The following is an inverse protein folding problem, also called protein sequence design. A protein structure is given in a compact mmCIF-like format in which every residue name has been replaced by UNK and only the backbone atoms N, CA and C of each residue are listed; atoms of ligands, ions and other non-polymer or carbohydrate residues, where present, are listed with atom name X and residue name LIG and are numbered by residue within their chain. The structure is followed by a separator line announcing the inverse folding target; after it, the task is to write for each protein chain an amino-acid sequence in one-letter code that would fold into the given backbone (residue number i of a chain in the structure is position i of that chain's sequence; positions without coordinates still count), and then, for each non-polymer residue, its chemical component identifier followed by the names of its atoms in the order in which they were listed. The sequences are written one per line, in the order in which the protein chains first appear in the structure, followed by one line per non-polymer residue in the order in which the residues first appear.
data_IF_538539587580
#
_entry.id   IF_538539587580
#
_cell.length_a   1.000
_cell.length_b   1.000
_cell.length_c   1.000
_cell.angle_alpha   90.00
_cell.angle_beta   90.00
_cell.angle_gamma   90.00
#
_symmetry.space_group_name_H-M   'P 1'
#
loop_
_entity.id
_entity.type
_entity.pdbx_description
1 polymer ?
#
# COMPACT_ATOMS: atom_id res chain seq x y z
N UNK A 1 49.87 7.64 9.96
CA UNK A 1 48.57 7.45 10.46
C UNK A 1 47.44 8.20 9.80
N UNK A 2 46.74 7.29 9.46
CA UNK A 2 45.22 8.07 8.35
C UNK A 2 43.99 7.82 9.81
N UNK A 3 43.99 9.18 9.95
CA UNK A 3 42.59 8.64 10.81
C UNK A 3 41.17 8.69 10.43
N UNK A 4 40.44 7.48 10.22
CA UNK A 4 39.21 7.32 9.25
C UNK A 4 38.58 8.35 10.51
N UNK A 5 37.68 9.41 9.33
CA UNK A 5 37.21 10.18 10.08
C UNK A 5 35.44 9.64 10.57
N UNK A 6 34.76 9.37 11.84
CA UNK A 6 33.45 9.03 12.18
C UNK A 6 32.50 9.27 11.04
N UNK A 7 31.66 8.76 10.86
CA UNK A 7 30.83 8.15 9.98
C UNK A 7 29.91 9.78 10.31
N UNK A 8 29.49 10.61 8.82
CA UNK A 8 28.67 12.04 9.23
C UNK A 8 27.14 10.75 10.36
N UNK A 9 26.84 11.91 11.07
CA UNK A 9 25.70 11.53 11.86
C UNK A 9 23.83 11.49 10.63
N UNK A 10 24.26 11.80 10.05
CA UNK A 10 23.14 11.79 8.56
C UNK A 10 23.25 10.03 8.33
N UNK A 11 24.41 9.83 7.61
CA UNK A 11 24.55 8.37 7.32
C UNK A 11 24.16 6.98 8.17
N UNK A 12 24.70 7.40 9.76
CA UNK A 12 24.31 6.58 10.54
C UNK A 12 22.73 6.54 11.23
N UNK A 13 21.72 7.63 10.84
CA UNK A 13 20.64 7.89 11.11
C UNK A 13 20.16 7.25 10.22
N UNK A 14 20.22 6.87 8.47
CA UNK A 14 19.24 6.33 7.65
C UNK A 14 19.93 4.97 7.99
N UNK A 15 20.86 4.98 8.28
CA UNK A 15 21.69 3.03 8.66
C UNK A 15 20.43 2.22 10.01
N UNK A 16 20.17 3.22 10.38
CA UNK A 16 19.74 2.72 11.90
C UNK A 16 17.50 2.50 11.29
N UNK A 17 17.22 3.48 10.51
CA UNK A 17 16.06 3.25 10.03
C UNK A 17 15.74 2.07 9.24
N UNK A 18 16.70 1.71 8.55
CA UNK A 18 16.54 0.85 7.39
C UNK A 18 16.85 -0.56 7.71
N UNK A 19 18.07 -0.51 8.93
CA UNK A 19 18.17 -1.78 9.43
C UNK A 19 16.88 -2.19 10.46
N UNK A 20 15.81 -1.01 11.60
CA UNK A 20 14.48 -1.49 11.67
C UNK A 20 13.89 -2.48 10.48
N UNK A 21 13.57 -1.96 9.23
CA UNK A 21 12.98 -2.13 8.58
C UNK A 21 13.15 -3.83 7.82
N UNK A 22 14.11 -4.00 8.10
CA UNK A 22 14.71 -5.09 7.24
C UNK A 22 14.66 -6.36 8.31
N UNK A 23 14.87 -5.55 9.61
CA UNK A 23 14.88 -6.62 10.44
C UNK A 23 13.16 -6.98 10.92
N UNK A 24 12.28 -6.36 10.50
CA UNK A 24 10.84 -6.35 10.62
C UNK A 24 10.38 -7.48 9.50
N UNK A 25 10.73 -7.05 8.12
CA UNK A 25 10.62 -7.95 7.17
C UNK A 25 11.51 -9.88 7.62
N UNK A 26 12.71 -9.60 8.08
CA UNK A 26 13.05 -10.90 8.26
C UNK A 26 11.99 -11.78 9.44
N UNK A 27 11.73 -10.95 10.55
CA UNK A 27 10.98 -11.23 11.16
C UNK A 27 9.66 -11.76 11.31
N UNK A 28 9.05 -11.25 10.28
CA UNK A 28 7.58 -12.00 9.74
C UNK A 28 7.52 -12.86 9.08
N UNK A 29 8.89 -13.02 7.82
CA UNK A 29 9.16 -14.32 6.89
C UNK A 29 9.66 -15.24 7.79
N UNK A 30 10.20 -14.95 9.16
CA UNK A 30 10.57 -16.27 9.85
C UNK A 30 9.87 -16.64 11.17
N UNK A 31 9.21 -15.62 11.56
CA UNK A 31 7.60 -16.13 12.66
C UNK A 31 6.85 -15.39 12.51
N UNK A 32 6.59 -15.06 11.84
CA UNK A 32 5.13 -14.52 11.11
C UNK A 32 4.70 -12.71 12.03
N UNK A 33 3.27 -12.63 11.69
CA UNK A 33 3.73 -10.68 11.92
C UNK A 33 2.71 -10.60 13.37
N UNK A 34 2.79 -11.88 14.41
CA UNK A 34 2.53 -11.74 15.72
C UNK A 34 3.76 -11.84 16.40
N UNK A 35 4.55 -12.23 15.91
CA UNK A 35 6.57 -12.27 16.27
C UNK A 35 6.92 -10.66 16.30
N UNK A 36 6.29 -9.61 15.55
CA UNK A 36 6.49 -8.31 15.25
C UNK A 36 6.09 -7.65 16.54
N UNK A 37 7.32 -6.77 17.56
CA UNK A 37 6.91 -6.28 18.41
C UNK A 37 7.95 -5.37 18.80
N UNK A 38 8.04 -3.85 19.43
CA UNK A 38 8.87 -3.21 19.22
C UNK A 38 10.07 -3.89 19.79
N UNK A 39 10.25 -4.57 20.80
CA UNK A 39 10.58 -5.50 21.64
C UNK A 39 11.54 -6.18 21.09
N UNK A 40 10.48 -6.84 20.05
CA UNK A 40 11.31 -7.85 19.56
C UNK A 40 12.23 -7.51 18.33
N UNK A 41 11.99 -6.24 17.47
CA UNK A 41 12.44 -5.89 16.12
C UNK A 41 13.57 -4.67 16.83
N UNK A 42 13.83 -3.96 18.16
CA UNK A 42 14.77 -3.82 18.82
C UNK A 42 15.83 -4.64 19.14
N UNK A 43 15.56 -5.73 19.65
CA UNK A 43 16.42 -6.79 19.96
C UNK A 43 16.83 -7.76 18.83
N UNK A 44 16.34 -7.70 17.75
CA UNK A 44 17.22 -8.68 16.44
C UNK A 44 17.85 -7.66 15.49
N UNK A 45 17.25 -6.10 15.87
CA UNK A 45 18.23 -5.08 15.19
C UNK A 45 19.49 -4.43 15.96
N UNK A 46 19.67 -5.21 16.98
CA UNK A 46 20.57 -5.07 18.26
C UNK A 46 20.46 -3.09 18.32
N UNK A 47 19.49 -1.97 18.44
CA UNK A 47 18.88 -1.23 18.80
C UNK A 47 18.16 -0.76 19.94
N UNK A 48 18.35 0.51 20.75
CA UNK A 48 17.90 0.71 21.93
C UNK A 48 15.89 1.20 21.48
N UNK A 49 15.43 0.99 22.30
CA UNK A 49 13.79 1.01 22.36
C UNK A 49 13.73 2.68 22.14
N UNK A 50 14.40 3.61 22.87
CA UNK A 50 14.45 4.34 22.75
C UNK A 50 15.15 5.27 20.66
N UNK A 51 15.78 4.32 20.30
CA UNK A 51 16.22 4.43 18.85
C UNK A 51 14.95 4.36 17.66
N UNK A 52 14.38 3.03 18.12
CA UNK A 52 12.78 2.29 17.60
C UNK A 52 11.93 4.01 17.72
N UNK A 53 11.57 4.12 18.64
CA UNK A 53 10.74 5.80 18.87
C UNK A 53 11.25 6.69 18.51
N UNK A 54 12.66 7.01 17.59
CA UNK A 54 12.71 8.09 16.64
C UNK A 54 12.50 8.41 15.64
N UNK A 55 12.19 6.88 15.10
CA UNK A 55 11.77 7.09 13.64
C UNK A 55 10.16 6.35 13.21
N UNK A 56 9.69 5.75 14.40
CA UNK A 56 8.15 5.15 14.23
C UNK A 56 7.89 5.78 15.54
N UNK A 57 6.13 5.93 16.05
CA UNK A 57 5.69 6.38 16.63
C UNK A 57 5.33 5.27 17.78
N UNK A 58 4.83 3.85 16.87
CA UNK A 58 4.66 2.56 17.53
C UNK A 58 4.21 1.19 16.48
N UNK A 59 4.27 0.29 16.82
CA UNK A 59 4.21 -1.24 15.35
C UNK A 59 3.44 -0.41 14.40
N UNK A 60 2.31 -0.19 14.87
CA UNK A 60 1.40 0.00 13.75
C UNK A 60 2.21 0.85 12.41
N UNK A 61 2.45 2.20 12.58
CA UNK A 61 3.71 3.09 12.47
C UNK A 61 4.50 2.86 11.46
N UNK A 62 5.11 1.92 11.94
CA UNK A 62 6.57 0.97 11.35
C UNK A 62 6.03 0.32 10.30
N UNK A 63 4.74 -0.40 10.56
CA UNK A 63 3.78 -1.27 9.67
C UNK A 63 3.19 -0.72 8.57
N UNK A 64 2.68 0.77 8.86
CA UNK A 64 2.46 1.70 7.98
C UNK A 64 3.10 1.52 7.09
N UNK A 65 4.58 2.14 7.19
CA UNK A 65 5.89 2.56 6.38
C UNK A 65 5.94 1.61 4.71
N UNK A 66 5.87 0.35 5.37
CA UNK A 66 5.49 -0.66 3.92
C UNK A 66 4.45 -0.21 2.93
N UNK A 67 3.67 0.20 3.56
CA UNK A 67 2.25 0.52 2.89
C UNK A 67 2.58 2.09 1.81
N UNK A 68 3.11 3.48 2.76
CA UNK A 68 3.72 4.37 2.01
C UNK A 68 4.60 4.83 1.62
N UNK A 69 5.52 3.94 1.70
CA UNK A 69 6.99 4.56 0.73
C UNK A 69 6.87 3.87 -0.89
N UNK A 70 6.06 3.70 -1.33
CA UNK A 70 5.71 3.25 -2.47
C UNK A 70 5.14 4.98 -3.25
N UNK A 71 5.82 6.24 -3.55
CA UNK A 71 5.07 7.11 -4.66
C UNK A 71 4.66 6.13 -5.68
N UNK A 72 3.45 5.92 -6.00
CA UNK A 72 2.54 5.84 -7.24
C UNK A 72 2.84 6.45 -8.79
N UNK A 73 3.42 7.64 -8.76
CA UNK A 73 3.21 8.90 -9.68
C UNK A 73 4.17 8.33 -11.05
N UNK A 74 5.48 7.54 -10.41
CA UNK A 74 6.35 7.59 -11.66
C UNK A 74 6.35 5.57 -11.70
N UNK A 75 5.11 4.95 -11.75
CA UNK A 75 5.06 4.01 -12.37
C UNK A 75 4.51 3.94 -13.50
N UNK A 76 5.10 3.33 -14.67
CA UNK A 76 4.63 3.13 -16.26
C UNK A 76 3.57 2.46 -16.06
N UNK A 77 2.41 2.33 -16.36
CA UNK A 77 1.35 1.51 -16.57
C UNK A 77 1.55 1.02 -17.69
N UNK A 78 1.18 -0.29 -18.33
CA UNK A 78 1.34 -1.25 -19.82
C UNK A 78 0.16 -0.96 -20.67
N UNK A 79 -0.79 -1.13 -19.43
CA UNK A 79 -2.50 -1.18 -20.39
C UNK A 79 -2.62 -0.12 -20.39
N UNK A 80 -3.63 0.00 -21.93
CA UNK A 80 -3.96 0.89 -22.61
C UNK A 80 -4.98 1.95 -21.74
N UNK A 81 -5.30 3.16 -22.17
CA UNK A 81 -6.19 3.78 -21.69
C UNK A 81 -7.64 3.40 -21.84
N UNK A 82 -7.59 2.99 -22.90
CA UNK A 82 -9.22 2.66 -23.69
C UNK A 82 -9.62 1.27 -22.80
N UNK A 83 -8.71 0.56 -22.11
CA UNK A 83 -8.74 -0.58 -20.77
C UNK A 83 -8.70 0.10 -19.88
N UNK A 84 -9.61 1.13 -19.19
CA UNK A 84 -9.49 1.36 -17.87
C UNK A 84 -9.69 0.63 -16.52
N UNK A 85 -10.44 -0.33 -17.05
CA UNK A 85 -10.42 -1.66 -15.67
C UNK A 85 -9.19 -2.43 -16.03
N UNK A 86 -8.68 -2.72 -16.83
CA UNK A 86 -7.16 -3.46 -16.88
C UNK A 86 -6.04 -2.66 -16.17
N UNK A 87 -6.37 -1.54 -17.14
CA UNK A 87 -5.33 -0.12 -16.66
C UNK A 87 -5.48 0.24 -14.33
N UNK A 88 -6.46 -0.04 -14.19
CA UNK A 88 -7.16 0.07 -12.81
C UNK A 88 -6.30 -0.98 -11.98
N UNK A 89 -6.68 -1.88 -12.58
CA UNK A 89 -6.42 -3.45 -11.92
C UNK A 89 -4.81 -4.01 -11.95
N UNK A 90 -4.04 -3.34 -13.11
CA UNK A 90 -2.49 -3.17 -13.09
C UNK A 90 -2.03 -2.28 -12.40
N UNK A 91 -2.31 -1.19 -12.28
CA UNK A 91 -2.18 -0.14 -10.55
C UNK A 91 -2.40 -0.56 -9.40
N UNK A 92 -2.63 -1.23 -8.87
CA UNK A 92 -3.88 -1.62 -7.69
C UNK A 92 -3.46 -2.97 -7.51
N UNK A 93 -2.49 -3.88 -8.49
CA UNK A 93 -1.89 -4.86 -8.47
C UNK A 93 -0.19 -4.76 -7.91
N UNK A 94 0.45 -3.17 -8.14
CA UNK A 94 1.15 -2.87 -7.65
C UNK A 94 1.51 -3.11 -5.94
N UNK A 95 0.04 -2.30 -5.99
CA UNK A 95 -0.13 -2.82 -4.43
C UNK A 95 -0.30 -3.79 -3.58
N UNK A 96 -0.85 -4.49 -4.36
CA UNK A 96 -1.38 -6.00 -3.80
C UNK A 96 -0.62 -7.05 -3.48
N UNK A 97 0.55 -6.98 -4.52
CA UNK A 97 2.27 -7.70 -4.74
C UNK A 97 2.88 -7.17 -3.84
N UNK A 98 3.00 -5.99 -2.72
CA UNK A 98 3.72 -5.84 -2.00
C UNK A 98 3.02 -6.41 -0.61
N UNK A 99 1.69 -6.51 -0.56
CA UNK A 99 0.72 -7.32 0.25
C UNK A 99 1.26 -8.81 0.45
N UNK A 100 0.84 -9.36 -0.86
CA UNK A 100 1.09 -10.48 -1.12
C UNK A 100 2.58 -11.21 -0.69
N UNK A 101 3.87 -10.09 -0.59
CA UNK A 101 5.18 -10.47 -0.19
C UNK A 101 5.02 -10.07 1.06
N UNK A 102 4.91 -9.92 1.75
CA UNK A 102 4.31 -9.85 3.28
C UNK A 102 3.99 -10.95 3.77
N UNK A 103 3.08 -11.76 3.36
CA UNK A 103 2.05 -12.84 3.49
C UNK A 103 1.01 -12.65 3.98
N UNK A 104 0.28 -13.16 4.13
CA UNK A 104 -1.14 -13.70 4.68
C UNK A 104 -1.56 -13.50 6.13
N UNK A 105 -0.91 -14.22 6.57
CA UNK A 105 -1.08 -14.15 8.06
C UNK A 105 -0.62 -12.54 8.70
N UNK A 106 0.50 -11.60 7.69
CA UNK A 106 0.89 -10.31 8.26
C UNK A 106 -0.55 -9.90 7.82
N UNK A 107 -1.11 -9.68 6.58
CA UNK A 107 -2.07 -9.05 5.78
C UNK A 107 -3.75 -9.16 7.16
N UNK A 108 -3.55 -10.06 7.60
CA UNK A 108 -4.96 -10.79 8.72
C UNK A 108 -4.96 -10.01 10.22
N UNK A 109 -3.53 -9.45 10.27
CA UNK A 109 -3.05 -8.72 11.64
C UNK A 109 -2.86 -6.83 11.10
N UNK A 110 -2.84 -7.09 9.98
CA UNK A 110 -2.67 -5.38 9.69
C UNK A 110 -3.56 -4.64 9.00
N UNK A 111 -4.72 -5.88 8.03
CA UNK A 111 -5.60 -5.76 7.50
C UNK A 111 -6.98 -5.64 8.54
N UNK A 112 -6.71 -4.52 9.43
CA UNK A 112 -7.86 -5.04 10.55
C UNK A 112 -8.49 -3.59 11.23
N UNK A 113 -10.19 -2.95 11.39
CA UNK A 113 -10.19 -1.72 11.74
C UNK A 113 -9.83 -1.69 13.25
N UNK A 114 -9.06 -2.03 13.76
CA UNK A 114 -8.09 -2.02 14.80
C UNK A 114 -6.62 -1.33 14.54
N UNK A 115 -6.33 -1.29 13.24
CA UNK A 115 -5.07 -0.55 13.12
C UNK A 115 -5.92 0.69 12.63
N UNK A 116 -5.65 1.76 13.74
CA UNK A 116 -6.01 3.29 13.53
C UNK A 116 -5.10 4.12 12.64
N UNK A 117 -3.45 3.30 12.19
CA UNK A 117 -3.01 3.99 11.34
C UNK A 117 -3.34 3.70 9.87
N UNK A 118 -4.05 2.59 9.54
CA UNK A 118 -4.41 2.12 8.02
C UNK A 118 -5.98 2.63 8.26
N UNK A 119 -6.53 2.63 8.91
CA UNK A 119 -8.01 3.12 8.92
C UNK A 119 -7.87 4.73 8.90
N UNK A 120 -6.91 5.60 9.22
CA UNK A 120 -6.49 6.90 9.03
C UNK A 120 -6.10 6.95 7.68
N UNK A 121 -5.33 6.20 6.99
CA UNK A 121 -4.87 6.21 5.34
C UNK A 121 -5.84 5.61 4.96
N UNK A 122 -6.94 5.06 5.15
CA UNK A 122 -7.44 4.40 3.65
C UNK A 122 -9.06 4.43 4.35
N UNK A 123 -9.44 5.72 5.13
CA UNK A 123 -10.52 5.85 5.57
C UNK A 123 -11.25 6.61 4.34
N UNK A 124 -12.57 6.97 3.99
CA UNK A 124 -12.64 7.36 2.91
C UNK A 124 -13.59 8.59 3.36
N UNK A 125 -12.88 9.99 4.17
CA UNK A 125 -13.72 10.64 4.99
C UNK A 125 -12.75 12.19 3.83
N UNK A 126 -12.24 12.14 3.42
CA UNK A 126 -11.35 12.97 2.78
C UNK A 126 -12.06 13.58 1.32
N UNK A 127 -12.48 14.93 0.85
CA UNK A 127 -12.71 15.49 -0.16
C UNK A 127 -11.09 15.61 -1.04
N UNK A 128 -9.80 14.87 -1.06
CA UNK A 128 -8.73 14.45 -1.77
C UNK A 128 -8.30 13.38 -1.39
N UNK A 129 -7.20 12.53 -2.28
CA UNK A 129 -6.40 11.79 -1.57
C UNK A 129 -5.07 12.47 -1.69
N UNK A 130 -4.28 11.62 -0.70
CA UNK A 130 -2.94 12.28 -0.53
C UNK A 130 -2.29 12.06 -1.94
N UNK A 131 -0.97 13.13 -2.22
CA UNK A 131 -0.40 13.02 -3.28
C UNK A 131 0.52 11.67 -3.30
N UNK A 132 1.07 11.23 -4.23
CA UNK A 132 2.15 10.12 -4.08
C UNK A 132 0.98 8.66 -4.23
N UNK A 133 -0.25 8.82 -3.82
CA UNK A 133 -1.13 7.49 -3.50
C UNK A 133 -1.68 6.38 -4.66
N UNK A 134 -1.95 5.36 -4.00
CA UNK A 134 -2.51 4.89 -5.34
C UNK A 134 -3.58 5.29 -5.61
N UNK A 135 -4.74 5.65 -4.56
CA UNK A 135 -6.01 6.01 -4.77
C UNK A 135 -5.80 7.69 -5.35
N UNK A 136 -4.83 9.00 -5.37
CA UNK A 136 -4.69 10.05 -6.07
C UNK A 136 -4.06 9.85 -7.76
N UNK A 137 -3.14 8.37 -7.55
CA UNK A 137 -2.94 7.91 -9.00
C UNK A 137 -4.59 7.53 -9.62
N UNK A 138 -5.08 6.24 -9.08
CA UNK A 138 -6.10 6.10 -9.48
C UNK A 138 -7.10 7.02 -10.27
N UNK A 139 -7.29 8.37 -9.56
CA UNK A 139 -8.27 9.83 -9.41
C UNK A 139 -7.63 9.81 -11.14
N UNK A 140 -6.33 9.93 -11.34
CA UNK A 140 -5.67 10.38 -12.38
C UNK A 140 -5.97 9.87 -13.27
N UNK A 141 -5.83 8.54 -13.63
CA UNK A 141 -6.29 7.60 -14.40
C UNK A 141 -7.87 7.56 -15.44
N UNK A 142 -8.67 7.94 -13.69
CA UNK A 142 -9.91 8.07 -14.17
C UNK A 142 -10.72 9.43 -15.13
N UNK A 143 -9.63 10.51 -14.50
CA UNK A 143 -9.54 11.99 -14.79
C UNK A 143 -9.29 12.02 -16.36
N UNK A 144 -8.36 10.89 -16.78
CA UNK A 144 -7.78 10.74 -17.84
C UNK A 144 -8.69 10.39 -19.25
N UNK A 145 -9.29 8.80 -18.62
CA UNK A 145 -10.11 8.40 -19.43
C UNK A 145 -11.51 9.09 -19.64
N UNK A 146 -12.01 10.25 -18.62
CA UNK A 146 -12.85 10.57 -18.93
C UNK A 146 -12.97 11.91 -19.91
N UNK A 147 -11.55 12.77 -19.83
CA UNK A 147 -11.37 13.46 -20.64
C UNK A 147 -10.65 13.40 -21.91
N UNK A 148 -10.60 11.52 -22.58
CA UNK A 148 -10.64 10.84 -24.03
C UNK A 148 -11.78 10.41 -23.95
N UNK A 149 -13.38 10.38 -23.22
CA UNK A 149 -14.33 9.62 -23.59
C UNK A 149 -14.64 8.45 -23.28
N UNK A 150 -14.08 7.95 -22.52
CA UNK A 150 -13.78 6.41 -22.53
C UNK A 150 -14.95 6.31 -20.89
N UNK A 151 -14.69 7.36 -20.03
CA UNK A 151 -15.73 7.03 -18.99
C UNK A 151 -16.54 8.31 -19.35
N UNK A 152 -18.16 8.12 -18.66
CA UNK A 152 -18.59 8.89 -18.79
C UNK A 152 -18.38 10.87 -18.56
N UNK A 153 -19.38 11.77 -19.34
CA UNK A 153 -18.67 13.61 -18.73
C UNK A 153 -19.23 13.53 -17.57
N UNK A 154 -20.28 12.81 -17.11
CA UNK A 154 -21.00 13.49 -15.84
C UNK A 154 -20.73 12.27 -14.55
N UNK A 155 -19.46 11.66 -14.86
CA UNK A 155 -19.03 10.83 -13.89
C UNK A 155 -18.54 11.49 -12.91
N UNK A 156 -18.92 11.46 -11.38
CA UNK A 156 -17.87 11.88 -9.96
C UNK A 156 -16.60 11.02 -10.11
N UNK A 157 -15.28 11.46 -10.92
CA UNK A 157 -13.76 11.16 -10.53
C UNK A 157 -13.42 10.29 -9.39
N UNK A 158 -13.99 11.59 -8.16
CA UNK A 158 -13.73 11.34 -7.01
C UNK A 158 -14.16 9.61 -6.26
N UNK A 159 -15.66 9.91 -6.78
CA UNK A 159 -16.62 8.93 -6.12
C UNK A 159 -16.12 7.73 -6.80
N UNK A 160 -15.76 7.48 -8.04
CA UNK A 160 -15.30 6.03 -8.86
C UNK A 160 -14.05 5.45 -8.31
N UNK A 161 -13.25 6.54 -7.91
CA UNK A 161 -12.29 6.46 -7.18
C UNK A 161 -11.81 5.81 -5.90
N UNK A 162 -12.76 6.64 -5.21
CA UNK A 162 -13.15 5.79 -4.13
C UNK A 162 -13.80 4.61 -3.85
N UNK A 163 -14.88 4.12 -4.78
CA UNK A 163 -15.35 3.06 -4.89
C UNK A 163 -14.38 1.93 -5.63
N UNK A 164 -13.67 2.78 -6.45
CA UNK A 164 -12.43 1.29 -6.72
C UNK A 164 -11.83 0.78 -5.28
N UNK A 165 -11.57 1.84 -4.76
CA UNK A 165 -10.45 1.53 -3.34
C UNK A 165 -11.30 0.51 -2.57
N UNK A 166 -12.90 0.65 -2.41
CA UNK A 166 -13.54 0.19 -1.75
C UNK A 166 -13.45 -1.07 -2.09
N UNK A 167 -13.84 -1.39 -3.53
CA UNK A 167 -13.70 -2.84 -4.15
C UNK A 167 -12.25 -3.25 -4.19
N UNK A 168 -11.12 -2.82 -4.24
CA UNK A 168 -9.81 -3.33 -3.69
C UNK A 168 -9.98 -3.93 -1.84
N UNK A 169 -10.19 -2.72 -0.63
CA UNK A 169 -10.49 -3.13 0.23
C UNK A 169 -11.05 -4.78 0.72
N UNK A 170 -12.22 -4.88 -0.47
CA UNK A 170 -12.98 -6.15 -0.26
C UNK A 170 -12.55 -7.68 -0.34
N UNK A 171 -11.27 -7.14 -1.60
CA UNK A 171 -11.06 -8.02 -2.40
C UNK A 171 -9.43 -8.59 -1.14
N UNK A 172 -8.97 -7.82 -0.68
CA UNK A 172 -8.00 -8.09 0.23
C UNK A 172 -8.26 -8.17 1.49
N UNK A 173 -9.42 -8.01 1.73
CA UNK A 173 -10.62 -8.78 3.11
C UNK A 173 -10.73 -10.01 2.87
N UNK A 174 -10.96 -10.68 1.61
CA UNK A 174 -11.54 -11.93 1.41
C UNK A 174 -10.23 -12.60 0.86
N UNK A 175 -8.96 -12.01 0.53
CA UNK A 175 -8.07 -13.21 -0.04
C UNK A 175 -7.54 -13.14 1.59
N UNK A 176 -7.43 -12.21 2.63
CA UNK A 176 -7.33 -12.64 3.92
C UNK A 176 -8.06 -13.98 4.81
N UNK A 177 -9.77 -13.54 4.57
CA UNK A 177 -10.14 -14.75 4.90
C UNK A 177 -9.94 -15.94 4.08
N UNK A 178 -9.90 -15.92 2.97
CA UNK A 178 -9.39 -17.61 2.19
C UNK A 178 -8.02 -17.67 2.49
N UNK A 179 -7.16 -17.49 3.43
CA UNK A 179 -6.15 -17.74 3.35
C UNK A 179 -5.24 -17.52 2.33
N UNK A 180 -5.50 -16.66 1.69
CA UNK A 180 -3.91 -16.48 0.18
C UNK A 180 -4.87 -16.97 -0.80
N UNK A 181 -5.47 -17.95 -0.86
CA UNK A 181 -5.89 -18.39 -1.82
C UNK A 181 -6.66 -18.22 -2.79
N UNK A 182 -7.28 -17.05 -2.96
CA UNK A 182 -7.94 -16.23 -4.11
C UNK A 182 -7.18 -15.84 -4.67
N UNK A 183 -7.19 -15.90 -6.33
CA UNK A 183 -6.78 -15.28 -7.53
C UNK A 183 -7.22 -13.61 -7.24
N UNK A 184 -6.24 -12.97 -6.63
CA UNK A 184 -6.39 -11.41 -6.43
C UNK A 184 -6.83 -11.01 -7.94
N UNK A 185 -5.62 -10.85 -8.84
CA UNK A 185 -6.16 -10.18 -10.49
C UNK A 185 -6.94 -10.84 -11.14
N UNK A 186 -7.56 -12.56 -11.34
CA UNK A 186 -8.69 -12.52 -11.68
C UNK A 186 -9.83 -11.93 -10.96
N UNK A 187 -9.74 -11.94 -9.76
CA UNK A 187 -11.50 -11.47 -9.32
C UNK A 187 -11.43 -9.80 -9.01
N UNK A 188 -9.82 -9.10 -9.12
CA UNK A 188 -10.57 -7.70 -9.27
C UNK A 188 -10.29 -7.61 -10.80
N UNK A 189 -10.09 -7.59 -11.74
CA UNK A 189 -9.70 -7.84 -12.95
C UNK A 189 -11.45 -7.92 -13.40
N UNK A 190 -12.23 -8.97 -12.93
CA UNK A 190 -13.65 -9.18 -12.97
C UNK A 190 -14.47 -8.35 -12.56
N UNK A 191 -14.37 -7.22 -11.48
CA UNK A 191 -14.98 -6.96 -10.69
C UNK A 191 -15.28 -5.48 -11.56
N UNK A 192 -13.25 -5.12 -11.87
CA UNK A 192 -13.34 -3.54 -11.89
C UNK A 192 -14.04 -3.48 -13.55
N UNK A 193 -14.20 -4.81 -14.42
CA UNK A 193 -14.49 -4.80 -15.87
C UNK A 193 -16.05 -4.48 -15.73
N UNK A 194 -17.04 -5.42 -14.67
CA UNK A 194 -18.18 -4.76 -14.30
C UNK A 194 -18.28 -3.11 -14.44
N UNK A 195 -18.04 -2.95 -12.94
CA UNK A 195 -17.90 -1.77 -12.43
C UNK A 195 -17.91 -0.42 -13.29
N UNK A 196 -16.82 -0.40 -14.38
CA UNK A 196 -16.67 0.45 -14.86
C UNK A 196 -17.18 0.50 -16.54
N UNK A 197 -17.94 -1.04 -16.85
CA UNK A 197 -18.62 -1.22 -18.33
C UNK A 197 -20.26 -0.40 -17.89
N UNK A 198 -20.20 -0.03 -16.60
CA UNK A 198 -21.99 0.81 -16.08
C UNK A 198 -21.72 2.53 -16.05
N UNK A 199 -20.50 3.06 -15.91
CA UNK A 199 -19.86 4.45 -15.95
C UNK A 199 -19.51 4.70 -17.49
N UNK A 200 -19.02 3.65 -18.67
CA UNK A 200 -19.11 3.87 -19.96
C UNK A 200 -19.84 5.55 -20.52
N UNK A 201 -19.10 5.99 -21.46
CA UNK A 201 -19.69 6.69 -22.53
C UNK A 201 -20.15 5.78 -23.28
N UNK A 202 -21.43 5.89 -23.86
CA UNK A 202 -22.25 5.37 -24.90
C UNK A 202 -22.20 6.10 -26.31
#
# INVERSE_FOLDING_TARGET
MNKRGRPKKEDAVIDNKQKIIDTTIELVRKHGADAVTVRSVCEAADLSIGTFYHYFANKDDLLMYFVREASFDSFELTTPLEDIAGRVAELYMLLIGRYQSLGVDFMKQFYTTGNLALSAYMGASSDSFPEGTVMARCEAEVEAARQAGIVAEEADVHQVSADVCTIVKGCVFEWCLGDGQMDMEAALLRILTRYFSEIKQH
#
